data_IF_894962042471
#
_entry.id   IF_894962042471
#
_cell.length_a   1.000
_cell.length_b   1.000
_cell.length_c   1.000
_cell.angle_alpha   90.00
_cell.angle_beta   90.00
_cell.angle_gamma   90.00
#
_symmetry.space_group_name_H-M   'P 1'
#
loop_
_entity.id
_entity.type
_entity.pdbx_description
1 polymer ?
#
# COMPACT_ATOMS: atom_id res chain seq x y z
N UNK A 1 0.75 0.72 2.20
CA UNK A 1 0.76 -0.43 1.62
C UNK A 1 -0.48 -0.90 2.20
N UNK A 2 -2.16 -1.27 1.59
CA UNK A 2 -3.03 -1.89 2.22
C UNK A 2 -3.16 -2.85 3.39
N UNK A 3 -1.96 -3.52 3.90
CA UNK A 3 -1.41 -4.23 4.46
C UNK A 3 -1.09 -3.81 6.44
N UNK A 4 -1.08 -2.53 6.42
CA UNK A 4 -1.40 -1.57 7.32
C UNK A 4 -2.34 -2.23 8.33
N UNK A 5 -3.97 -2.66 7.19
CA UNK A 5 -4.98 -2.43 7.76
C UNK A 5 -5.88 -3.73 6.78
N UNK A 6 -5.42 -4.22 5.95
CA UNK A 6 -5.57 -6.10 5.72
C UNK A 6 -4.17 -6.56 5.63
N UNK A 7 -3.92 -7.42 6.67
CA UNK A 7 -3.04 -8.25 7.22
C UNK A 7 -2.69 -9.52 6.39
N UNK A 8 -1.64 -9.88 5.40
CA UNK A 8 -1.09 -10.88 4.55
C UNK A 8 -0.71 -11.83 5.39
N UNK A 9 -0.99 -13.43 5.20
CA UNK A 9 -0.32 -14.63 6.01
C UNK A 9 1.04 -14.76 5.58
N UNK A 10 1.73 -15.06 6.43
CA UNK A 10 3.01 -15.14 6.52
C UNK A 10 3.91 -13.93 6.80
N UNK A 11 3.36 -12.90 6.47
CA UNK A 11 4.27 -11.48 6.45
C UNK A 11 4.15 -10.55 7.61
N UNK A 12 4.13 -11.19 9.08
CA UNK A 12 3.94 -10.44 10.28
C UNK A 12 4.56 -9.42 10.16
N UNK A 13 6.28 -9.30 9.62
CA UNK A 13 7.21 -8.39 10.07
C UNK A 13 6.87 -7.25 8.85
N UNK A 14 6.50 -7.44 7.90
CA UNK A 14 6.15 -6.85 6.70
C UNK A 14 5.27 -6.34 7.07
N UNK A 15 3.63 -6.66 7.97
CA UNK A 15 2.34 -6.20 8.28
C UNK A 15 2.74 -5.02 9.41
N UNK A 16 3.56 -6.10 10.28
CA UNK A 16 4.03 -5.03 11.29
C UNK A 16 4.71 -3.47 11.20
N UNK A 17 5.85 -3.52 9.89
CA UNK A 17 5.96 -2.75 9.80
C UNK A 17 5.05 -1.72 9.18
N UNK A 18 4.27 -1.67 8.05
CA UNK A 18 3.40 -0.94 7.68
C UNK A 18 2.27 -0.16 8.33
N UNK A 19 2.04 -1.11 9.31
CA UNK A 19 1.34 -0.29 10.83
C UNK A 19 2.34 0.55 11.37
N UNK A 20 2.82 0.15 11.49
CA UNK A 20 4.34 1.33 12.26
C UNK A 20 4.47 2.46 11.02
N UNK A 21 4.64 2.46 10.36
CA UNK A 21 4.15 3.37 9.01
C UNK A 21 3.48 4.35 9.39
N UNK A 22 2.37 3.90 9.58
CA UNK A 22 0.95 4.61 9.46
C UNK A 22 0.91 5.22 10.69
N UNK A 23 1.24 5.16 12.18
CA UNK A 23 1.71 5.62 13.48
C UNK A 23 2.52 6.96 12.99
N UNK A 24 3.68 6.65 12.51
CA UNK A 24 4.75 7.38 12.27
C UNK A 24 4.29 9.00 11.44
N UNK A 25 3.67 8.13 10.23
CA UNK A 25 3.06 9.73 9.85
C UNK A 25 2.20 10.64 10.30
N UNK A 26 1.14 9.88 11.37
CA UNK A 26 0.58 11.00 11.99
C UNK A 26 1.09 11.25 13.23
N UNK A 27 2.29 10.89 13.88
CA UNK A 27 3.15 11.08 14.70
C UNK A 27 4.09 12.65 14.15
N UNK A 28 4.58 12.32 12.91
CA UNK A 28 5.44 13.07 12.54
C UNK A 28 4.61 14.56 11.90
N UNK A 29 2.99 14.52 11.05
CA UNK A 29 2.19 15.87 10.81
C UNK A 29 1.98 16.32 11.90
N UNK A 30 1.82 15.51 13.51
CA UNK A 30 1.72 16.40 14.47
C UNK A 30 3.16 17.30 15.03
N UNK A 31 4.46 16.91 14.63
CA UNK A 31 5.86 17.36 15.25
C UNK A 31 5.74 18.46 14.59
N UNK A 32 5.39 18.56 13.17
CA UNK A 32 5.87 19.32 11.85
C UNK A 32 5.14 20.30 11.24
N UNK A 33 3.69 20.32 12.26
CA UNK A 33 2.79 21.48 12.05
C UNK A 33 3.08 23.03 12.21
N UNK A 34 4.01 23.27 13.04
CA UNK A 34 4.88 24.33 13.45
C UNK A 34 5.88 24.62 12.22
N UNK A 35 5.93 23.72 11.63
CA UNK A 35 7.02 24.39 10.55
C UNK A 35 6.13 24.57 9.31
N UNK A 36 4.58 24.24 9.07
CA UNK A 36 3.95 23.94 7.94
C UNK A 36 4.41 23.36 6.86
N UNK A 37 4.77 21.78 7.68
CA UNK A 37 5.08 21.25 6.75
C UNK A 37 4.24 19.57 7.24
N UNK A 38 3.65 19.73 5.72
CA UNK A 38 1.97 18.13 6.02
C UNK A 38 3.07 16.68 5.53
N UNK A 39 2.49 15.55 6.25
CA UNK A 39 2.88 14.45 6.39
C UNK A 39 1.73 13.44 6.22
N UNK A 40 1.52 12.86 4.73
CA UNK A 40 0.81 11.97 4.41
C UNK A 40 1.65 10.78 3.87
N UNK A 41 0.22 9.61 3.73
CA UNK A 41 1.07 7.90 3.59
C UNK A 41 -0.15 7.58 2.54
N UNK A 42 0.42 7.23 1.31
CA UNK A 42 0.06 6.16 0.10
C UNK A 42 -0.38 5.11 0.71
N UNK A 43 -1.43 4.34 0.33
CA UNK A 43 -1.31 2.69 0.94
C UNK A 43 -1.91 2.03 -0.39
N UNK A 44 -0.69 1.61 -1.38
CA UNK A 44 -1.17 0.87 -2.36
C UNK A 44 -1.67 -0.62 -1.76
N UNK A 45 -2.51 -0.76 -2.42
CA UNK A 45 -3.07 -2.44 -3.07
C UNK A 45 -1.92 -3.31 -3.74
N UNK A 46 -2.62 -4.53 -3.97
CA UNK A 46 -2.01 -4.97 -4.69
C UNK A 46 -1.31 -4.48 -6.49
N UNK A 47 -0.64 -4.18 -6.62
CA UNK A 47 0.16 -3.65 -7.67
C UNK A 47 0.47 -4.57 -8.57
N UNK A 48 0.38 -4.15 -10.08
CA UNK A 48 1.35 -5.13 -10.73
C UNK A 48 2.42 -4.44 -10.62
N UNK A 49 3.78 -5.29 -10.74
CA UNK A 49 5.08 -4.37 -10.83
C UNK A 49 6.19 -5.30 -11.20
N UNK A 50 7.12 -5.12 -11.41
CA UNK A 50 8.47 -6.25 -11.46
C UNK A 50 9.07 -6.91 -10.40
N UNK A 51 8.43 -6.25 -9.16
CA UNK A 51 8.77 -6.53 -8.05
C UNK A 51 8.04 -7.55 -7.54
N UNK A 52 6.82 -7.95 -8.18
CA UNK A 52 5.68 -9.29 -8.02
C UNK A 52 6.27 -9.92 -9.18
N UNK A 53 6.58 -10.05 -10.26
CA UNK A 53 7.02 -10.51 -11.67
C UNK A 53 5.85 -10.23 -12.74
N UNK A 54 5.15 -9.14 -12.03
CA UNK A 54 4.02 -8.69 -12.70
C UNK A 54 4.36 -7.44 -14.05
N UNK A 55 3.23 -7.17 -14.92
CA UNK A 55 3.27 -6.28 -16.01
C UNK A 55 2.13 -5.57 -16.01
N UNK A 56 2.06 -4.59 -16.64
CA UNK A 56 0.70 -3.87 -17.32
C UNK A 56 -0.84 -4.92 -17.94
N UNK A 57 0.14 -5.44 -18.34
CA UNK A 57 -0.45 -6.77 -19.18
C UNK A 57 -1.13 -7.45 -17.93
N UNK A 58 -0.92 -7.79 -17.20
CA UNK A 58 -1.26 -8.19 -15.92
C UNK A 58 -2.50 -7.73 -15.09
N UNK A 59 -3.06 -6.26 -15.44
CA UNK A 59 -3.93 -5.38 -15.17
C UNK A 59 -5.18 -5.76 -15.86
N UNK A 60 -5.44 -7.46 -15.64
CA UNK A 60 -6.86 -7.86 -16.49
C UNK A 60 -8.20 -7.70 -15.40
N UNK A 61 -9.74 -7.61 -15.82
CA UNK A 61 -10.82 -7.77 -14.81
C UNK A 61 -11.01 -9.22 -14.62
N UNK A 62 -10.87 -9.36 -13.46
CA UNK A 62 -11.17 -11.11 -13.19
C UNK A 62 -9.65 -11.55 -12.58
N UNK A 63 -8.75 -10.69 -12.59
CA UNK A 63 -7.53 -11.13 -12.40
C UNK A 63 -7.22 -11.69 -11.17
N UNK A 64 -7.97 -10.86 -9.90
CA UNK A 64 -7.42 -10.83 -8.55
C UNK A 64 -9.01 -10.95 -7.74
N UNK A 65 -9.63 -12.18 -7.96
CA UNK A 65 -10.86 -12.05 -7.20
C UNK A 65 -11.18 -11.93 -6.00
N UNK A 66 -9.90 -11.85 -5.28
CA UNK A 66 -10.05 -11.43 -3.51
C UNK A 66 -10.02 -9.62 -3.45
N UNK A 67 -9.73 -8.86 -4.62
CA UNK A 67 -9.86 -7.77 -4.74
C UNK A 67 -11.40 -6.94 -4.85
N UNK A 68 -12.09 -6.08 -4.47
CA UNK A 68 -13.44 -5.61 -4.51
C UNK A 68 -13.62 -5.26 -6.42
N UNK A 69 -12.27 -4.87 -6.62
CA UNK A 69 -12.43 -4.44 -8.18
C UNK A 69 -11.95 -5.34 -8.95
N UNK A 70 -11.78 -6.46 -8.79
CA UNK A 70 -11.47 -7.70 -9.61
C UNK A 70 -10.31 -8.08 -10.12
N UNK A 71 -9.30 -6.57 -9.89
CA UNK A 71 -8.07 -6.66 -10.61
C UNK A 71 -6.98 -6.29 -9.88
N UNK A 72 -5.75 -6.10 -10.75
CA UNK A 72 -4.58 -5.45 -9.93
C UNK A 72 -4.59 -4.18 -10.44
N UNK A 73 -3.65 -3.25 -9.47
CA UNK A 73 -3.64 -1.88 -9.93
C UNK A 73 -2.58 -1.57 -11.00
N UNK A 74 -1.91 -0.72 -11.65
CA UNK A 74 -1.45 -0.97 -12.35
C UNK A 74 -0.32 0.63 -12.03
N UNK A 75 0.73 0.20 -12.81
CA UNK A 75 2.42 1.18 -11.90
C UNK A 75 2.32 2.40 -13.04
N UNK A 76 2.13 2.38 -14.00
CA UNK A 76 2.34 3.45 -14.98
C UNK A 76 0.91 3.07 -15.86
N UNK A 77 0.58 4.62 -16.35
CA UNK A 77 -0.81 4.52 -17.02
C UNK A 77 -0.56 4.30 -18.60
#
# INVERSE_FOLDING_TARGET
SVHEHTPLPDASAYTAAKHALGGLTKAMALELVRHKILVNAVAPGAIATPMNGMDDGDVKPGAEPSIPLRRFGAQYL
#
